data_IF_339143451277
#
_entry.id   IF_339143451277
#
_cell.length_a   1.000
_cell.length_b   1.000
_cell.length_c   1.000
_cell.angle_alpha   90.00
_cell.angle_beta   90.00
_cell.angle_gamma   90.00
#
_symmetry.space_group_name_H-M   'P 1'
#
loop_
_entity.id
_entity.type
_entity.pdbx_description
1 polymer ?
#
# COMPACT_ATOMS: atom_id res chain seq x y z
N UNK A 1 0.64 -12.11 -12.23
CA UNK A 1 1.80 -11.51 -10.81
C UNK A 1 2.07 -11.86 -9.87
N UNK A 2 2.47 -11.98 -8.83
CA UNK A 2 2.51 -12.81 -7.59
C UNK A 2 1.25 -11.53 -6.32
N UNK A 3 0.33 -12.88 -6.05
CA UNK A 3 -0.60 -12.11 -5.01
C UNK A 3 0.16 -11.87 -3.83
N UNK A 4 1.21 -11.98 -3.75
CA UNK A 4 2.06 -11.59 -2.55
C UNK A 4 3.51 -10.79 -2.53
N UNK A 5 3.71 -10.45 -1.76
CA UNK A 5 5.35 -9.29 -1.62
C UNK A 5 5.92 -10.08 -0.42
N UNK A 6 6.50 -11.23 -0.32
CA UNK A 6 8.07 -11.19 0.69
C UNK A 6 8.96 -10.31 1.08
N UNK A 7 8.99 -9.59 2.18
CA UNK A 7 10.02 -9.36 2.76
C UNK A 7 10.60 -9.96 3.97
N UNK A 8 11.98 -10.44 3.64
CA UNK A 8 13.11 -10.92 4.08
C UNK A 8 13.56 -10.84 5.36
N UNK A 9 12.40 -10.07 6.23
CA UNK A 9 12.86 -9.73 7.80
C UNK A 9 11.82 -10.48 8.48
N UNK A 10 11.94 -10.70 9.96
CA UNK A 10 11.56 -10.37 11.36
C UNK A 10 9.65 -9.89 11.24
N UNK A 11 8.21 -10.06 11.38
CA UNK A 11 7.45 -9.36 11.31
C UNK A 11 7.29 -7.73 11.79
N UNK A 12 8.04 -7.32 13.18
CA UNK A 12 8.40 -5.99 13.55
C UNK A 12 8.92 -4.92 12.79
N UNK A 13 10.08 -6.12 12.00
CA UNK A 13 10.59 -4.96 10.88
C UNK A 13 10.05 -4.93 9.35
N UNK A 14 9.10 -5.57 9.04
CA UNK A 14 8.52 -5.50 7.96
C UNK A 14 7.37 -5.05 8.52
N UNK A 15 6.40 -4.69 9.26
CA UNK A 15 5.56 -3.64 10.02
C UNK A 15 6.21 -2.45 9.52
N UNK A 16 7.38 -2.40 10.41
CA UNK A 16 7.92 -0.76 9.94
C UNK A 16 8.42 -0.40 8.63
N UNK A 17 8.81 -1.07 7.76
CA UNK A 17 9.23 -1.16 6.10
C UNK A 17 7.62 -0.88 5.86
N UNK A 18 6.46 -1.68 5.80
CA UNK A 18 5.54 -1.29 5.07
C UNK A 18 5.14 0.19 5.84
N UNK A 19 4.75 0.52 6.90
CA UNK A 19 4.34 1.94 7.16
C UNK A 19 5.22 2.67 6.66
N UNK A 20 6.37 2.70 6.32
CA UNK A 20 6.97 3.80 6.06
C UNK A 20 7.28 3.83 4.28
N UNK A 21 6.74 2.70 3.80
CA UNK A 21 6.55 2.73 2.11
C UNK A 21 5.02 3.10 1.96
N UNK A 22 4.02 2.83 2.95
CA UNK A 22 2.53 3.36 2.27
C UNK A 22 2.66 5.04 2.48
N UNK A 23 3.45 5.44 3.65
CA UNK A 23 4.05 6.91 4.00
C UNK A 23 4.00 7.54 2.91
N UNK A 24 5.21 7.01 1.77
CA UNK A 24 5.79 7.83 0.97
C UNK A 24 5.52 7.90 0.01
N UNK A 25 4.01 7.02 -0.16
CA UNK A 25 3.28 6.67 -1.31
C UNK A 25 1.81 7.72 -1.18
N UNK A 26 2.13 8.57 0.03
CA UNK A 26 0.75 9.41 0.38
C UNK A 26 -0.56 8.33 0.86
N UNK A 27 -0.70 6.81 0.56
CA UNK A 27 -1.38 6.32 0.98
C UNK A 27 -2.38 6.56 2.22
N UNK A 28 -3.31 6.56 2.13
CA UNK A 28 -4.28 6.71 3.02
C UNK A 28 -3.76 5.57 4.35
N UNK A 29 -3.70 5.48 5.29
CA UNK A 29 -3.61 4.34 6.36
C UNK A 29 -5.01 4.78 7.23
N UNK A 30 -6.02 4.78 7.14
CA UNK A 30 -7.20 4.69 8.37
C UNK A 30 -7.17 3.59 9.29
N UNK A 31 -6.45 2.80 9.77
CA UNK A 31 -6.24 1.94 10.45
C UNK A 31 -5.10 0.67 10.37
N UNK A 32 -4.73 0.71 12.36
CA UNK A 32 -3.25 0.06 12.11
C UNK A 32 -3.64 -0.40 13.11
N UNK A 33 -3.65 -2.00 13.11
CA UNK A 33 -3.78 -3.13 13.63
C UNK A 33 -2.61 -3.94 13.58
N UNK A 34 -1.64 -3.85 14.39
CA UNK A 34 -0.34 -4.35 14.53
C UNK A 34 -0.70 -5.60 15.15
N UNK A 35 -1.30 -5.84 16.06
CA UNK A 35 -1.18 -7.36 16.91
C UNK A 35 -1.66 -8.09 15.72
N UNK A 36 -3.51 -7.77 15.07
CA UNK A 36 -3.97 -8.70 13.94
C UNK A 36 -2.77 -8.81 12.65
N UNK A 37 -2.06 -7.78 12.59
CA UNK A 37 -0.65 -7.61 11.28
C UNK A 37 -1.39 -7.22 10.19
N UNK A 38 -2.84 -5.94 10.36
CA UNK A 38 -3.09 -5.15 9.31
C UNK A 38 -3.57 -4.07 9.21
N UNK A 39 -3.07 -3.51 8.18
CA UNK A 39 -3.34 -2.38 7.25
C UNK A 39 -4.62 -1.73 6.83
N UNK A 40 -5.22 -0.95 7.09
CA UNK A 40 -6.85 -0.47 6.61
C UNK A 40 -6.39 0.78 5.52
N UNK A 41 -6.60 0.40 4.19
CA UNK A 41 -6.11 1.85 3.48
C UNK A 41 -6.84 2.03 2.43
N UNK A 42 -6.99 3.52 2.21
CA UNK A 42 -7.48 4.16 0.63
C UNK A 42 -6.70 3.69 -0.48
N UNK A 43 -7.62 3.30 -1.59
CA UNK A 43 -6.15 3.37 -2.50
C UNK A 43 -7.30 3.21 -4.24
N UNK A 44 -6.59 4.00 -4.75
CA UNK A 44 -7.06 4.48 -6.12
C UNK A 44 -6.07 3.64 -7.19
N UNK A 45 -6.51 2.64 -7.63
CA UNK A 45 -6.09 1.71 -8.17
C UNK A 45 -5.39 2.36 -9.31
N UNK A 46 -6.26 3.37 -10.23
CA UNK A 46 -6.25 3.45 -11.15
C UNK A 46 -6.31 5.53 -11.15
N UNK A 47 -5.54 6.14 -10.37
CA UNK A 47 -4.80 7.23 -10.21
C UNK A 47 -3.61 7.36 -11.37
N UNK A 48 -3.92 8.14 -12.01
CA UNK A 48 -2.71 8.68 -13.04
C UNK A 48 -2.04 9.83 -11.76
N UNK A 49 -0.63 9.85 -12.40
CA UNK A 49 -0.09 10.58 -11.69
C UNK A 49 0.08 11.84 -12.82
N UNK A 50 -0.32 12.87 -12.08
CA UNK A 50 -0.23 13.53 -12.73
C UNK A 50 1.01 14.58 -13.27
N UNK A 51 1.74 14.31 -14.31
CA UNK A 51 2.88 14.95 -15.44
C UNK A 51 2.67 16.56 -15.32
N UNK A 52 3.16 16.88 -13.68
CA UNK A 52 4.04 17.96 -13.85
C UNK A 52 3.07 19.04 -14.79
N UNK A 53 2.29 20.09 -13.86
CA UNK A 53 1.89 21.04 -13.73
C UNK A 53 1.20 22.45 -13.05
N UNK A 54 2.25 23.15 -12.42
CA UNK A 54 1.43 24.01 -11.34
C UNK A 54 0.94 24.09 -10.11
N UNK A 55 1.21 24.40 -9.08
CA UNK A 55 0.59 24.99 -7.88
C UNK A 55 -0.81 24.83 -7.94
N UNK A 56 -1.31 25.19 -9.08
CA UNK A 56 -2.99 25.47 -9.20
C UNK A 56 -4.08 24.35 -9.68
N UNK A 57 -3.30 22.96 -9.80
CA UNK A 57 -3.93 22.22 -9.92
C UNK A 57 -4.38 21.38 -8.98
N UNK A 58 -3.45 21.31 -7.59
CA UNK A 58 -2.89 20.89 -6.11
C UNK A 58 -4.33 21.43 -5.88
N UNK A 59 -4.76 22.77 -6.11
CA UNK A 59 -5.54 23.26 -5.12
C UNK A 59 -6.92 23.40 -6.34
N UNK A 60 -7.40 23.48 -7.41
CA UNK A 60 -8.28 22.41 -8.22
C UNK A 60 -8.93 21.17 -7.76
N UNK A 61 -7.97 20.48 -7.67
CA UNK A 61 -8.24 18.84 -7.27
C UNK A 61 -8.65 18.83 -5.38
N UNK A 62 -8.75 19.73 -4.75
CA UNK A 62 -9.30 19.67 -3.32
C UNK A 62 -10.76 20.11 -3.44
N UNK A 63 -11.13 20.91 -4.43
CA UNK A 63 -12.46 21.71 -4.62
C UNK A 63 -13.33 21.20 -5.65
N UNK A 64 -13.08 20.43 -6.24
CA UNK A 64 -13.22 20.38 -7.86
C UNK A 64 -13.22 18.70 -8.34
N UNK A 65 -14.39 18.01 -7.26
CA UNK A 65 -14.65 16.57 -7.20
C UNK A 65 -14.02 15.88 -8.08
N UNK A 66 -13.05 15.27 -8.19
CA UNK A 66 -12.65 13.98 -8.90
C UNK A 66 -13.16 12.98 -7.84
N UNK A 67 -13.99 12.33 -8.94
CA UNK A 67 -14.66 11.24 -8.52
C UNK A 67 -13.47 9.85 -8.02
N UNK A 68 -12.87 10.28 -7.15
CA UNK A 68 -11.74 9.39 -6.17
C UNK A 68 -12.54 7.67 -6.76
N UNK A 69 -11.76 7.05 -7.06
CA UNK A 69 -12.15 5.55 -7.08
C UNK A 69 -11.25 4.77 -6.16
N UNK A 70 -10.73 5.77 -5.11
CA UNK A 70 -10.42 5.45 -3.79
C UNK A 70 -11.32 4.15 -3.24
N UNK A 71 -10.92 2.70 -2.54
CA UNK A 71 -11.55 1.61 -2.42
C UNK A 71 -10.95 1.24 -1.65
N UNK A 72 -11.18 0.66 -0.06
CA UNK A 72 -11.02 0.18 0.94
C UNK A 72 -9.93 -0.98 0.81
N UNK A 73 -8.88 -1.30 1.05
CA UNK A 73 -8.29 -2.22 0.87
C UNK A 73 -7.26 -2.72 2.48
N UNK A 74 -7.48 -4.13 2.48
CA UNK A 74 -7.14 -4.75 3.88
C UNK A 74 -5.53 -5.56 3.69
N UNK A 75 -4.19 -4.53 3.60
CA UNK A 75 -2.96 -5.12 3.80
C UNK A 75 -2.97 -6.00 4.92
N UNK A 76 -2.66 -7.19 4.36
CA UNK A 76 -2.38 -8.49 6.03
C UNK A 76 -0.93 -8.76 6.09
N UNK A 77 -0.07 -8.80 6.83
CA UNK A 77 1.15 -8.77 7.28
C UNK A 77 1.36 -10.53 8.16
N UNK A 78 1.54 -11.34 7.36
CA UNK A 78 1.71 -13.09 7.79
C UNK A 78 3.55 -13.40 8.09
N UNK A 79 3.45 -13.71 9.78
CA UNK A 79 4.81 -14.27 9.30
C UNK A 79 4.90 -15.39 8.83
N UNK A 80 6.50 -15.65 8.33
CA UNK A 80 6.72 -17.04 7.90
C UNK A 80 8.25 -16.99 7.95
N UNK A 81 8.65 -17.89 9.27
CA UNK A 81 9.41 -18.08 9.71
C UNK A 81 10.44 -16.76 10.01
N UNK A 82 11.74 -16.88 9.38
CA UNK A 82 12.27 -15.36 9.87
C UNK A 82 12.00 -14.14 8.60
N UNK A 83 11.23 -14.32 7.55
CA UNK A 83 10.55 -14.01 6.75
C UNK A 83 8.90 -13.27 6.91
N UNK A 84 8.37 -12.25 6.32
CA UNK A 84 7.21 -11.76 6.36
C UNK A 84 6.65 -11.81 5.19
N UNK A 85 5.62 -11.98 4.64
CA UNK A 85 4.67 -11.94 3.20
C UNK A 85 3.71 -10.97 3.67
N UNK A 86 3.17 -10.10 2.64
CA UNK A 86 2.12 -9.38 2.59
C UNK A 86 1.44 -9.53 1.73
N UNK A 87 0.21 -9.79 1.76
CA UNK A 87 -0.99 -9.74 1.28
C UNK A 87 -1.62 -8.70 1.30
N UNK A 88 -2.93 -8.69 0.17
CA UNK A 88 -4.25 -8.10 0.20
C UNK A 88 -5.46 -8.88 0.55
N UNK A 89 -6.17 -8.95 0.94
CA UNK A 89 -7.42 -9.68 1.84
C UNK A 89 -8.21 -8.71 1.72
N UNK A 90 -9.55 -9.48 1.33
CA UNK A 90 -10.99 -8.68 2.00
C UNK A 90 -11.51 -8.73 3.15
N UNK A 91 -12.76 -7.93 3.96
CA UNK A 91 -13.32 -8.55 4.95
C UNK A 91 -13.63 -9.68 6.04
N UNK A 92 -13.66 -10.63 5.08
CA UNK A 92 -13.71 -12.08 5.39
C UNK A 92 -12.07 -12.56 5.82
N UNK A 93 -11.07 -11.77 5.45
CA UNK A 93 -9.71 -12.22 5.40
C UNK A 93 -9.38 -13.18 4.51
N UNK A 94 -10.02 -13.15 3.37
CA UNK A 94 -9.83 -14.32 2.02
C UNK A 94 -9.22 -13.12 1.19
N UNK A 95 -8.16 -14.10 0.53
CA UNK A 95 -7.02 -13.27 -0.26
C UNK A 95 -7.59 -12.95 -1.25
N UNK A 96 -7.65 -11.90 -2.10
CA UNK A 96 -7.76 -10.66 -3.00
C UNK A 96 -6.63 -11.03 -4.26
N UNK A 97 -6.62 -11.31 -5.14
CA UNK A 97 -6.35 -11.58 -6.17
C UNK A 97 -6.69 -11.13 -7.70
N UNK A 98 -7.04 -9.59 -7.64
CA UNK A 98 -7.56 -8.87 -8.98
C UNK A 98 -5.82 -7.93 -9.11
N UNK A 99 -6.28 -7.18 -10.08
CA UNK A 99 -5.70 -5.90 -10.46
C UNK A 99 -4.99 -5.21 -9.97
N UNK A 100 -6.19 -4.99 -8.94
CA UNK A 100 -6.04 -3.58 -8.14
C UNK A 100 -5.00 -4.05 -6.88
N UNK A 101 -5.12 -5.36 -6.24
CA UNK A 101 -4.14 -5.84 -5.72
C UNK A 101 -2.91 -6.26 -5.82
N UNK A 102 -2.84 -6.66 -6.91
CA UNK A 102 -1.77 -6.87 -8.06
C UNK A 102 -1.16 -5.41 -7.93
N UNK A 103 -1.31 -4.14 -8.41
CA UNK A 103 -0.81 -2.75 -8.31
C UNK A 103 -0.31 -2.37 -7.00
N UNK A 104 -1.34 -2.68 -6.01
CA UNK A 104 -1.20 -1.98 -4.32
C UNK A 104 0.52 -2.91 -4.20
N UNK A 105 0.48 -4.27 -4.27
CA UNK A 105 1.52 -4.72 -3.89
C UNK A 105 2.81 -4.57 -4.50
N UNK A 106 2.60 -4.27 -6.11
CA UNK A 106 3.50 -3.78 -6.32
C UNK A 106 3.96 -2.64 -6.48
N UNK A 107 3.38 -1.64 -6.23
CA UNK A 107 3.30 -0.36 -5.58
C UNK A 107 4.30 -0.24 -4.23
N UNK A 108 3.90 -0.87 -3.04
CA UNK A 108 4.75 -1.46 -1.90
C UNK A 108 5.89 -2.10 -1.98
N UNK A 109 6.33 -2.97 -3.29
CA UNK A 109 7.42 -3.42 -3.26
C UNK A 109 8.88 -2.61 -4.31
N UNK A 110 8.17 -1.80 -4.74
CA UNK A 110 8.88 -0.55 -6.09
C UNK A 110 9.19 -0.03 -4.48
N UNK A 111 8.70 0.76 -4.01
CA UNK A 111 8.82 1.82 -2.76
C UNK A 111 9.67 1.17 -1.63
N UNK A 112 9.27 -0.02 -1.83
CA UNK A 112 10.92 -0.52 -0.46
C UNK A 112 11.78 -0.31 -0.98
N UNK A 113 11.90 -1.46 -2.36
CA UNK A 113 13.31 -1.57 -3.14
C UNK A 113 14.03 0.16 -3.01
N UNK A 114 13.54 1.30 -3.45
CA UNK A 114 13.97 2.46 -3.53
C UNK A 114 13.98 2.85 -2.19
N UNK A 115 13.54 2.93 -1.04
CA UNK A 115 13.69 3.12 0.08
C UNK A 115 15.32 2.27 0.83
N UNK A 116 15.46 1.10 0.55
CA UNK A 116 16.39 0.50 0.64
C UNK A 116 17.84 0.59 0.12
N UNK A 117 17.43 1.37 -1.52
CA UNK A 117 18.99 1.49 -2.00
C UNK A 117 19.37 2.45 -1.71
N UNK A 118 18.88 3.39 -0.18
CA UNK A 118 19.06 4.77 -0.38
C UNK A 118 19.79 4.83 0.96
N UNK A 119 20.22 3.82 1.41
CA UNK A 119 21.28 3.15 2.67
C UNK A 119 22.22 3.17 2.42
#
# INVERSE_FOLDING_TARGET
>A
GENRLRINVPFTRAWRIASKALSRKSIEVTERNQEEGVFTVQYDPDEQKVEDGSYWDEVVFLFGGIQSNEKTYLLKLEKNNQQTDIVVVDEDQQLLSDAASFKLLTLLQETIKADLAKK
#
